data_IF_589049153539
#
_entry.id   IF_589049153539
#
_cell.length_a   1.000
_cell.length_b   1.000
_cell.length_c   1.000
_cell.angle_alpha   90.00
_cell.angle_beta   90.00
_cell.angle_gamma   90.00
#
_symmetry.space_group_name_H-M   'P 1'
#
loop_
_entity.id
_entity.type
_entity.pdbx_description
1 polymer ?
#
# COMPACT_ATOMS: atom_id res chain seq x y z
N UNK A 1 -14.00 -12.39 11.14
CA UNK A 1 -13.16 -11.26 10.80
C UNK A 1 -11.89 -11.52 10.31
N UNK A 2 -11.10 -11.93 11.46
CA UNK A 2 -9.32 -12.73 11.20
C UNK A 2 -9.18 -13.50 10.06
N UNK A 3 -9.86 -14.41 9.35
CA UNK A 3 -9.53 -15.36 7.59
C UNK A 3 -9.50 -14.01 6.65
N UNK A 4 -9.82 -13.57 6.49
CA UNK A 4 -9.56 -12.46 5.43
C UNK A 4 -8.63 -11.25 5.57
N UNK A 5 -7.97 -11.12 7.01
CA UNK A 5 -6.87 -10.38 6.98
C UNK A 5 -5.50 -11.30 6.54
N UNK A 6 -5.77 -12.69 6.63
CA UNK A 6 -4.84 -13.33 6.67
C UNK A 6 -4.32 -13.33 4.92
N UNK A 7 -5.83 -13.19 4.38
CA UNK A 7 -5.59 -13.42 2.85
C UNK A 7 -5.30 -12.17 2.68
N UNK A 8 -5.46 -11.25 3.31
CA UNK A 8 -5.23 -9.74 2.16
C UNK A 8 -3.67 -9.81 2.62
N UNK A 9 -2.78 -10.44 3.68
CA UNK A 9 -1.27 -10.11 3.83
C UNK A 9 -0.49 -11.15 2.70
N UNK A 10 -1.09 -12.25 2.70
CA UNK A 10 -0.67 -13.16 1.59
C UNK A 10 -0.81 -12.23 0.26
N UNK A 11 -1.60 -11.77 -0.17
CA UNK A 11 -2.22 -11.58 -1.89
C UNK A 11 -1.14 -9.82 -1.52
N UNK A 12 -0.91 -9.56 -0.77
CA UNK A 12 0.23 -8.06 -0.72
C UNK A 12 1.62 -8.30 -1.73
N UNK A 13 2.43 -9.33 -1.22
CA UNK A 13 3.54 -9.44 -2.04
C UNK A 13 2.89 -9.74 -3.69
N UNK A 14 2.18 -10.66 -4.21
CA UNK A 14 1.40 -10.50 -5.04
C UNK A 14 0.63 -9.92 -5.76
N UNK A 15 0.19 -8.70 -5.33
CA UNK A 15 -0.33 -6.99 -5.67
C UNK A 15 1.32 -6.28 -6.13
N UNK A 16 2.13 -6.31 -5.24
CA UNK A 16 3.25 -5.79 -5.81
C UNK A 16 3.61 -6.26 -6.79
N UNK A 17 4.14 -7.56 -6.97
CA UNK A 17 5.00 -8.42 -8.18
C UNK A 17 4.29 -8.16 -9.22
N UNK A 18 2.31 -8.38 -9.56
CA UNK A 18 2.10 -7.88 -10.62
C UNK A 18 1.85 -6.37 -10.68
N UNK A 19 1.83 -5.61 -9.96
CA UNK A 19 2.43 -3.97 -9.87
C UNK A 19 3.40 -3.46 -10.54
N UNK A 20 4.82 -4.06 -10.41
CA UNK A 20 6.19 -3.95 -10.48
C UNK A 20 6.62 -4.20 -12.21
N UNK A 21 5.58 -5.88 -12.20
CA UNK A 21 5.73 -6.18 -13.72
C UNK A 21 4.94 -5.73 -14.65
N UNK A 22 3.54 -5.43 -14.41
CA UNK A 22 2.63 -4.61 -15.34
C UNK A 22 3.86 -3.16 -15.98
N UNK A 23 3.96 -2.70 -14.20
CA UNK A 23 4.84 -1.12 -14.79
C UNK A 23 6.52 -1.18 -15.33
N UNK A 24 6.76 -2.79 -15.67
CA UNK A 24 8.12 -3.13 -16.58
C UNK A 24 7.91 -3.19 -17.56
N UNK A 25 6.55 -3.63 -18.14
CA UNK A 25 6.30 -3.89 -19.28
C UNK A 25 5.81 -2.72 -20.48
N UNK A 26 5.26 -1.63 -19.37
CA UNK A 26 4.69 -0.47 -19.88
C UNK A 26 5.65 0.54 -19.90
N UNK A 27 6.60 0.67 -19.00
CA UNK A 27 7.82 1.22 -19.50
C UNK A 27 8.72 0.75 -20.57
N UNK A 28 9.10 -0.64 -20.50
CA UNK A 28 9.76 -1.34 -21.49
C UNK A 28 9.93 -1.61 -23.28
N UNK A 29 8.16 -1.74 -22.77
CA UNK A 29 7.61 -1.84 -24.01
C UNK A 29 6.23 -0.99 -24.64
N UNK A 30 5.90 -0.08 -24.14
CA UNK A 30 4.85 0.52 -24.66
C UNK A 30 5.14 1.81 -25.19
N UNK A 31 4.46 2.78 -26.08
CA UNK A 31 4.78 4.41 -26.28
C UNK A 31 5.26 5.10 -25.06
N UNK A 32 5.33 6.29 -25.20
CA UNK A 32 6.03 6.99 -24.45
C UNK A 32 4.56 7.65 -23.70
N UNK A 33 3.63 7.97 -23.89
CA UNK A 33 2.50 8.27 -23.70
C UNK A 33 2.12 7.00 -21.99
N UNK A 34 1.96 6.05 -21.98
CA UNK A 34 1.98 4.83 -21.38
C UNK A 34 2.83 4.94 -20.35
N UNK A 35 4.30 5.07 -21.08
CA UNK A 35 5.30 5.50 -19.22
C UNK A 35 5.00 6.40 -18.56
N UNK A 36 4.12 8.31 -19.25
CA UNK A 36 4.03 9.22 -18.20
C UNK A 36 2.95 8.06 -17.33
N UNK A 37 1.63 7.79 -18.24
CA UNK A 37 0.78 7.56 -17.25
C UNK A 37 1.09 6.06 -15.92
N UNK A 38 2.00 5.11 -16.91
CA UNK A 38 2.63 4.68 -15.68
C UNK A 38 2.89 5.61 -14.16
N UNK A 39 4.26 6.48 -14.21
CA UNK A 39 4.38 7.24 -13.42
C UNK A 39 4.03 7.79 -12.55
N UNK A 40 3.08 8.37 -13.35
CA UNK A 40 1.72 9.04 -12.66
C UNK A 40 0.62 7.95 -11.88
N UNK A 41 0.43 6.96 -11.99
CA UNK A 41 -0.05 5.60 -11.50
C UNK A 41 1.08 5.41 -10.14
N UNK A 42 2.16 5.75 -10.59
CA UNK A 42 3.26 5.49 -8.95
C UNK A 42 3.32 6.42 -8.38
N UNK A 43 3.08 7.74 -8.68
CA UNK A 43 2.98 8.45 -7.15
C UNK A 43 1.82 8.72 -6.91
N UNK A 44 1.00 8.64 -6.90
CA UNK A 44 -0.91 7.81 -6.68
C UNK A 44 -0.77 6.87 -5.82
N UNK A 45 -0.24 5.66 -6.30
CA UNK A 45 -0.28 4.55 -5.60
C UNK A 45 0.96 4.74 -4.26
N UNK A 46 1.79 4.97 -4.42
CA UNK A 46 2.94 5.62 -2.98
C UNK A 46 2.32 6.27 -2.03
N UNK A 47 1.57 8.12 -2.80
CA UNK A 47 0.89 8.61 -1.55
C UNK A 47 -0.22 7.90 -0.94
N UNK A 48 -1.14 7.06 -1.92
CA UNK A 48 -2.26 6.52 -1.34
C UNK A 48 -1.55 4.99 -0.19
N UNK A 49 -0.66 4.68 -0.16
CA UNK A 49 -0.04 3.86 0.37
C UNK A 49 1.27 4.51 2.11
N UNK A 50 1.14 5.76 1.67
CA UNK A 50 1.94 6.25 2.67
C UNK A 50 1.02 6.93 4.00
N UNK A 51 -0.74 7.00 2.87
CA UNK A 51 -0.94 7.97 3.76
C UNK A 51 -2.06 6.69 4.61
N UNK A 52 -2.21 5.91 4.24
CA UNK A 52 -2.66 3.85 4.50
C UNK A 52 -1.48 4.03 5.46
N UNK A 53 -0.71 3.45 5.38
CA UNK A 53 0.68 3.47 6.54
C UNK A 53 0.38 4.44 7.56
N UNK A 54 0.43 5.92 7.44
CA UNK A 54 0.41 6.79 8.31
C UNK A 54 -1.10 6.63 9.13
N UNK A 55 -2.18 6.12 8.68
CA UNK A 55 -3.47 6.21 9.15
C UNK A 55 -2.89 4.85 10.13
N UNK A 56 -2.89 3.44 9.57
CA UNK A 56 -2.66 2.60 10.48
C UNK A 56 -1.89 2.66 11.35
N UNK A 57 -0.46 3.52 11.88
CA UNK A 57 0.48 3.85 12.96
C UNK A 57 0.07 4.20 13.43
N UNK A 58 -0.82 5.61 13.60
CA UNK A 58 -1.51 6.57 14.33
C UNK A 58 -2.70 5.87 14.73
N UNK A 59 -3.08 5.39 14.59
CA UNK A 59 -4.67 4.60 14.96
C UNK A 59 -3.84 3.12 16.09
N UNK A 60 -3.09 2.50 15.85
CA UNK A 60 -1.84 1.48 17.22
C UNK A 60 -1.18 2.63 18.03
N UNK A 61 -0.97 3.78 17.69
CA UNK A 61 -0.09 4.82 18.72
C UNK A 61 -1.58 5.21 19.25
N UNK A 62 -2.66 5.19 19.36
CA UNK A 62 -4.01 5.73 19.98
C UNK A 62 -4.64 4.76 20.82
N UNK A 63 -5.07 3.92 20.19
CA UNK A 63 -5.08 2.49 20.92
C UNK A 63 -3.99 1.98 22.36
N UNK A 64 -2.48 2.11 22.25
CA UNK A 64 -1.54 2.28 22.89
C UNK A 64 -1.77 3.06 23.70
N UNK A 65 -1.99 4.31 23.93
CA UNK A 65 -2.35 5.73 24.63
C UNK A 65 -3.74 5.33 25.62
N UNK A 66 -4.87 4.60 25.29
CA UNK A 66 -5.69 4.80 26.03
C UNK A 66 -5.72 3.37 27.17
N UNK A 67 -4.85 2.08 26.67
CA UNK A 67 -4.82 1.36 27.53
C UNK A 67 -3.45 1.70 28.65
N UNK A 68 -2.85 2.33 28.65
CA UNK A 68 -1.72 3.07 29.40
C UNK A 68 -2.56 3.90 30.12
N UNK A 69 -3.35 4.62 30.28
CA UNK A 69 -4.31 5.38 30.98
C UNK A 69 -5.57 4.63 32.02
N UNK A 70 -6.18 3.37 31.72
CA UNK A 70 -7.43 2.25 32.35
C UNK A 70 -6.10 1.96 33.83
N UNK A 71 -4.58 1.41 33.30
CA UNK A 71 -3.93 1.26 33.87
C UNK A 71 -3.11 1.70 35.41
N UNK A 72 -3.88 3.41 35.20
CA UNK A 72 -3.09 4.28 36.78
C UNK A 72 -4.80 4.67 37.58
#
# INVERSE_FOLDING_TARGET
>A
MEKYNKLLIILIPIYLYFFVQGFYVVIYKESPIARIMAIIGMLGFTFLLTAFITTVLTRNKKERKENQNEER
#
